data_IF_075535323643
#
_entry.id   IF_075535323643
#
_cell.length_a   1.000
_cell.length_b   1.000
_cell.length_c   1.000
_cell.angle_alpha   90.00
_cell.angle_beta   90.00
_cell.angle_gamma   90.00
#
_symmetry.space_group_name_H-M   'P 1'
#
loop_
_entity.id
_entity.type
_entity.pdbx_description
1 polymer ?
#
# COMPACT_ATOMS: atom_id res chain seq x y z
N UNK A 1 28.43 29.25 45.63
CA UNK A 1 27.58 29.40 45.76
C UNK A 1 26.68 28.84 45.10
N UNK A 2 25.40 28.05 44.92
CA UNK A 2 24.66 27.28 43.31
C UNK A 2 23.50 27.93 44.09
N UNK A 3 22.92 28.65 41.89
CA UNK A 3 21.86 29.34 41.86
C UNK A 3 21.04 28.59 41.31
N UNK A 4 19.84 27.77 41.87
CA UNK A 4 18.44 26.95 41.72
C UNK A 4 17.86 28.16 40.91
N UNK A 5 18.05 27.37 39.03
CA UNK A 5 17.14 27.82 38.36
C UNK A 5 15.57 26.60 38.46
N UNK A 6 14.98 27.43 38.95
CA UNK A 6 13.78 26.58 38.96
C UNK A 6 13.25 26.36 37.15
N UNK A 7 12.93 24.99 37.03
CA UNK A 7 12.49 25.17 35.34
C UNK A 7 11.37 25.09 35.63
N UNK A 8 10.18 26.27 35.24
CA UNK A 8 8.66 25.51 35.37
C UNK A 8 8.28 25.24 34.45
N UNK A 9 7.71 23.89 34.23
CA UNK A 9 6.99 23.18 32.71
C UNK A 9 5.68 23.91 33.16
N UNK A 10 5.60 25.25 32.35
CA UNK A 10 3.98 24.95 31.95
C UNK A 10 3.19 24.06 31.00
N UNK A 11 2.60 23.26 31.28
CA UNK A 11 2.05 22.22 30.21
C UNK A 11 0.92 23.10 29.68
N UNK A 12 0.88 23.71 29.04
CA UNK A 12 -0.33 24.30 28.22
C UNK A 12 -1.08 23.05 27.70
N UNK A 13 -2.26 22.82 28.35
CA UNK A 13 -3.20 21.93 27.91
C UNK A 13 -4.42 22.79 27.07
N UNK A 14 -4.17 23.26 25.72
CA UNK A 14 -4.89 24.02 24.70
C UNK A 14 -5.92 22.61 24.59
N UNK A 15 -7.19 23.05 25.50
CA UNK A 15 -8.67 22.25 24.55
C UNK A 15 -9.36 23.31 23.49
N UNK A 16 -9.00 22.56 22.52
CA UNK A 16 -9.58 23.12 21.14
C UNK A 16 -11.11 22.08 20.86
N UNK A 17 -12.08 22.91 21.62
CA UNK A 17 -13.42 22.19 21.44
C UNK A 17 -13.77 23.35 19.67
N UNK A 18 -14.49 22.58 19.20
CA UNK A 18 -15.46 22.56 18.39
C UNK A 18 -14.71 23.51 16.80
N UNK A 19 -14.44 22.65 15.57
CA UNK A 19 -15.16 23.25 14.30
C UNK A 19 -14.66 21.91 13.68
N UNK A 20 -15.79 20.91 13.15
CA UNK A 20 -15.06 19.92 12.31
C UNK A 20 -14.55 20.54 11.03
N UNK A 21 -13.27 20.93 10.59
CA UNK A 21 -13.30 20.92 9.66
C UNK A 21 -13.53 19.66 8.73
N UNK A 22 -14.32 20.02 7.73
CA UNK A 22 -14.33 18.71 6.64
C UNK A 22 -13.19 18.24 6.78
N UNK A 23 -12.91 17.00 6.99
CA UNK A 23 -11.56 16.15 6.60
C UNK A 23 -11.61 16.16 5.19
N UNK A 24 -10.88 17.43 4.77
CA UNK A 24 -10.02 17.31 3.28
C UNK A 24 -9.67 16.10 3.01
N UNK A 25 -9.57 15.37 2.20
CA UNK A 25 -9.33 13.83 2.18
C UNK A 25 -7.39 14.24 2.24
N UNK A 26 -7.24 13.96 3.45
CA UNK A 26 -5.77 14.32 4.03
C UNK A 26 -4.95 13.47 3.27
N UNK A 27 -4.68 13.30 2.39
CA UNK A 27 -3.92 12.50 1.60
C UNK A 27 -2.77 12.03 2.28
N UNK A 28 -3.05 10.38 2.43
CA UNK A 28 -1.51 10.21 3.59
C UNK A 28 -0.44 9.79 2.63
N UNK A 29 0.46 11.17 2.69
CA UNK A 29 1.91 11.01 1.92
C UNK A 29 2.83 10.66 3.17
N UNK A 30 3.50 9.16 2.19
CA UNK A 30 4.41 8.82 2.73
C UNK A 30 5.40 9.87 2.75
N UNK A 31 6.21 10.16 4.77
CA UNK A 31 7.39 11.02 4.92
C UNK A 31 8.74 9.86 3.92
N UNK A 32 8.94 8.55 3.66
CA UNK A 32 9.60 8.33 2.81
C UNK A 32 9.83 8.47 1.40
N UNK A 33 11.37 8.14 0.74
CA UNK A 33 11.23 7.68 -0.58
C UNK A 33 10.54 7.95 -1.53
N UNK A 34 9.91 8.44 -3.02
CA UNK A 34 8.57 8.07 -2.96
C UNK A 34 9.08 6.65 -3.68
N UNK A 35 7.97 5.83 -3.96
CA UNK A 35 8.11 4.38 -4.84
C UNK A 35 8.73 4.89 -5.94
N UNK A 36 9.38 3.83 -6.74
CA UNK A 36 10.41 3.91 -7.84
C UNK A 36 9.38 3.92 -9.37
N UNK A 37 9.99 4.66 -10.10
CA UNK A 37 8.75 5.02 -11.28
C UNK A 37 8.70 3.81 -11.63
N UNK A 38 9.69 2.44 -12.08
CA UNK A 38 9.33 1.45 -12.63
C UNK A 38 8.51 0.56 -11.47
N UNK A 39 7.41 1.24 -11.02
CA UNK A 39 6.91 0.13 -10.32
C UNK A 39 5.07 0.71 -10.95
N UNK A 40 5.44 1.96 -11.09
CA UNK A 40 4.43 2.68 -11.31
C UNK A 40 2.76 2.10 -12.19
N UNK A 41 1.92 1.85 -12.31
CA UNK A 41 0.70 1.75 -13.17
C UNK A 41 0.40 0.62 -12.43
N UNK A 42 -0.87 -0.26 -13.40
CA UNK A 42 -1.33 -1.35 -12.64
C UNK A 42 -0.70 -2.83 -13.11
N UNK A 43 -0.76 -3.54 -11.95
CA UNK A 43 -0.16 -4.50 -12.58
C UNK A 43 -1.11 -6.02 -11.73
N UNK A 44 -1.56 -7.03 -12.71
CA UNK A 44 -2.29 -7.99 -12.07
C UNK A 44 -1.83 -9.53 -12.58
N UNK A 45 -2.53 -9.89 -11.42
CA UNK A 45 -1.63 -11.46 -10.81
C UNK A 45 -3.44 -12.18 -10.56
N UNK A 46 -2.80 -13.38 -10.29
CA UNK A 46 -3.83 -14.18 -9.15
C UNK A 46 -3.31 -14.77 -7.98
N UNK A 47 -4.39 -14.55 -6.99
CA UNK A 47 -4.41 -15.02 -5.61
C UNK A 47 -3.98 -16.04 -5.19
N UNK A 48 -3.13 -16.76 -6.04
CA UNK A 48 -2.31 -17.97 -5.14
C UNK A 48 -0.42 -18.04 -5.07
N UNK A 49 -0.45 -18.76 -4.28
CA UNK A 49 0.89 -18.75 -3.64
C UNK A 49 1.77 -19.26 -4.51
N UNK A 50 2.77 -18.50 -5.54
CA UNK A 50 3.81 -18.70 -6.38
C UNK A 50 3.46 -19.07 -7.22
N UNK A 51 1.99 -18.69 -7.70
CA UNK A 51 1.61 -19.21 -9.05
C UNK A 51 1.65 -18.22 -10.25
N UNK A 52 2.21 -18.80 -11.26
CA UNK A 52 1.72 -17.37 -12.14
C UNK A 52 0.82 -17.86 -13.49
N UNK A 53 -0.13 -16.51 -13.34
CA UNK A 53 -1.34 -16.63 -14.41
C UNK A 53 -0.66 -17.01 -15.68
N UNK A 54 -1.73 -17.79 -16.68
CA UNK A 54 -1.46 -17.62 -17.94
C UNK A 54 -1.78 -16.16 -18.57
N UNK A 55 -0.71 -16.36 -20.15
CA UNK A 55 -1.10 -15.22 -21.10
C UNK A 55 -2.57 -14.57 -21.62
N UNK A 56 -3.45 -15.71 -21.13
CA UNK A 56 -5.11 -15.36 -21.44
C UNK A 56 -5.36 -15.03 -20.04
N UNK A 57 -5.60 -15.28 -19.02
CA UNK A 57 -5.80 -14.47 -17.69
C UNK A 57 -5.37 -13.20 -17.68
N UNK A 58 -3.87 -13.22 -17.82
CA UNK A 58 -3.45 -11.83 -17.82
C UNK A 58 -4.17 -10.51 -18.53
N UNK A 59 -4.45 -11.42 -19.88
CA UNK A 59 -4.95 -10.62 -20.61
C UNK A 59 -7.10 -9.95 -20.25
N UNK A 60 -7.40 -11.01 -20.03
CA UNK A 60 -9.14 -11.31 -19.07
C UNK A 60 -9.11 -10.30 -18.17
N UNK A 61 -7.78 -10.19 -17.41
CA UNK A 61 -7.59 -9.30 -15.92
C UNK A 61 -7.44 -7.78 -16.61
N UNK A 62 -6.32 -8.16 -16.96
CA UNK A 62 -6.24 -6.07 -17.67
C UNK A 62 -7.37 -5.30 -18.48
N UNK A 63 -7.96 -6.17 -19.33
CA UNK A 63 -9.43 -5.51 -20.05
C UNK A 63 -10.34 -5.48 -19.01
N UNK A 64 -10.92 -5.60 -17.95
CA UNK A 64 -11.52 -5.54 -16.73
C UNK A 64 -12.88 -6.49 -17.21
N UNK A 65 -12.68 -7.24 -18.21
CA UNK A 65 -13.44 -8.53 -18.61
C UNK A 65 -14.26 -9.55 -18.25
N UNK A 66 -13.40 -9.65 -17.21
CA UNK A 66 -13.45 -11.28 -16.15
C UNK A 66 -12.70 -10.55 -14.52
N UNK A 67 -13.98 -10.34 -13.86
CA UNK A 67 -13.83 -10.65 -12.32
C UNK A 67 -13.82 -12.01 -12.04
N UNK A 68 -12.37 -12.62 -11.83
CA UNK A 68 -11.81 -13.70 -11.10
C UNK A 68 -11.89 -13.47 -9.38
N UNK A 69 -12.61 -14.94 -9.12
CA UNK A 69 -12.07 -14.69 -7.39
C UNK A 69 -11.14 -14.64 -7.10
N UNK A 70 -9.96 -15.24 -7.91
CA UNK A 70 -9.38 -15.46 -7.67
C UNK A 70 -7.68 -14.38 -7.92
N UNK A 71 -8.58 -13.15 -8.41
CA UNK A 71 -7.74 -12.10 -9.16
C UNK A 71 -7.44 -10.89 -7.90
N UNK A 72 -5.59 -10.43 -8.40
CA UNK A 72 -4.75 -9.98 -7.31
C UNK A 72 -4.47 -8.86 -8.56
N UNK A 73 -4.99 -7.25 -8.40
CA UNK A 73 -4.19 -6.43 -8.54
C UNK A 73 -3.65 -5.63 -7.92
N UNK A 74 -2.66 -4.80 -8.51
CA UNK A 74 -1.88 -3.81 -7.58
C UNK A 74 -1.82 -2.45 -8.52
N UNK A 75 -2.12 -1.43 -7.87
CA UNK A 75 -1.63 -0.23 -8.51
C UNK A 75 -0.80 0.90 -7.67
N UNK A 76 0.50 0.82 -8.35
CA UNK A 76 1.23 1.88 -7.75
C UNK A 76 0.66 2.87 -8.41
N UNK A 77 0.37 4.34 -7.45
CA UNK A 77 -0.11 5.40 -7.53
C UNK A 77 1.03 6.68 -8.54
N UNK A 78 0.43 7.37 -9.45
CA UNK A 78 1.47 8.60 -9.78
C UNK A 78 2.13 9.48 -9.63
N UNK A 79 1.13 9.48 -7.97
CA UNK A 79 2.15 10.72 -7.27
C UNK A 79 3.35 9.90 -6.24
N UNK A 80 3.76 8.30 -6.57
CA UNK A 80 4.49 7.40 -6.02
C UNK A 80 4.35 7.49 -4.42
N UNK A 81 3.35 7.85 -4.05
CA UNK A 81 3.60 7.84 -2.26
C UNK A 81 2.50 6.60 -1.79
N UNK A 82 1.45 5.92 -2.31
CA UNK A 82 1.14 4.82 -2.55
C UNK A 82 1.22 3.98 -3.28
N UNK A 83 0.25 2.70 -2.85
CA UNK A 83 -0.51 1.52 -3.67
C UNK A 83 -1.71 1.03 -3.40
N UNK A 84 -2.55 0.97 -4.19
CA UNK A 84 -3.85 0.37 -3.68
C UNK A 84 -3.82 -1.33 -4.37
N UNK A 85 -3.82 -1.94 -3.59
CA UNK A 85 -4.23 -3.54 -4.06
C UNK A 85 -5.59 -4.50 -3.35
N UNK A 86 -6.23 -4.83 -4.67
CA UNK A 86 -7.73 -5.71 -4.33
C UNK A 86 -7.16 -6.72 -4.96
N UNK A 87 -7.56 -7.56 -4.05
CA UNK A 87 -8.39 -9.11 -3.95
C UNK A 87 -9.88 -9.01 -4.16
N UNK A 88 -9.95 -9.88 -5.43
CA UNK A 88 -11.51 -9.40 -6.03
C UNK A 88 -12.30 -10.35 -4.87
N UNK A 89 -13.45 -9.75 -4.92
CA UNK A 89 -14.42 -9.68 -4.23
C UNK A 89 -14.23 -10.27 -2.16
N UNK A 90 -12.95 -10.11 -2.63
CA UNK A 90 -12.35 -9.94 -0.89
C UNK A 90 -11.98 -8.48 -0.04
N UNK A 91 -11.25 -8.07 -0.46
CA UNK A 91 -10.65 -7.10 0.28
C UNK A 91 -9.72 -6.20 -0.32
N UNK A 92 -9.87 -4.93 0.29
CA UNK A 92 -9.18 -3.92 -0.72
C UNK A 92 -7.78 -3.40 0.09
N UNK A 93 -6.73 -3.09 -0.16
CA UNK A 93 -5.37 -2.74 0.24
C UNK A 93 -5.18 -1.54 0.26
N UNK A 94 -5.57 -0.07 1.04
CA UNK A 94 -4.11 1.13 0.96
C UNK A 94 -3.19 0.91 1.62
N UNK A 95 -2.03 1.18 0.56
CA UNK A 95 -0.60 0.60 1.31
C UNK A 95 0.36 2.03 1.35
N UNK A 96 0.72 2.71 2.28
CA UNK A 96 1.72 3.54 2.54
C UNK A 96 3.01 3.12 3.12
N UNK A 97 3.92 3.37 2.15
CA UNK A 97 5.24 2.93 2.70
C UNK A 97 5.52 3.97 4.29
N UNK A 98 6.13 3.33 4.82
CA UNK A 98 6.85 3.48 6.13
C UNK A 98 8.15 4.02 6.46
N UNK A 99 8.82 2.93 5.84
CA UNK A 99 10.69 2.81 5.56
C UNK A 99 11.38 1.54 4.49
N UNK A 100 11.75 2.01 4.25
CA UNK A 100 12.92 1.00 3.19
C UNK A 100 14.16 0.18 4.46
N UNK A 101 14.23 -0.66 4.02
CA UNK A 101 15.74 -1.85 4.28
C UNK A 101 16.35 -1.27 2.96
N UNK A 102 15.70 -1.49 1.59
CA UNK A 102 16.43 -1.92 0.60
C UNK A 102 15.50 -0.38 -0.15
N UNK A 103 16.19 0.23 -1.29
CA UNK A 103 15.52 0.68 -1.93
C UNK A 103 16.94 0.97 -3.68
N UNK A 104 16.13 0.75 -4.21
CA UNK A 104 16.34 0.19 -5.91
C UNK A 104 15.70 0.82 -6.50
N UNK A 105 15.80 1.01 -8.19
CA UNK A 105 14.81 1.38 -9.20
C UNK A 105 13.92 0.20 -9.04
N UNK A 106 14.14 -1.28 -9.20
CA UNK A 106 13.65 -2.29 -9.60
C UNK A 106 13.52 -3.33 -8.25
N UNK A 107 13.40 -2.88 -7.16
CA UNK A 107 13.45 -3.80 -5.69
C UNK A 107 13.32 -2.82 -4.55
N UNK A 108 12.46 -2.47 -3.37
CA UNK A 108 12.05 -2.07 -2.60
C UNK A 108 11.29 -3.16 -1.51
N UNK A 109 11.83 -3.10 -0.66
CA UNK A 109 11.82 -3.63 0.29
C UNK A 109 11.88 -2.73 1.65
N UNK A 110 11.01 -2.96 2.85
CA UNK A 110 10.82 -2.31 3.95
C UNK A 110 9.81 -2.68 5.02
N UNK A 111 9.27 -1.59 5.42
CA UNK A 111 7.61 -1.57 6.37
C UNK A 111 6.47 -0.72 5.69
N UNK A 112 5.65 -1.56 5.33
CA UNK A 112 4.39 -0.50 5.21
C UNK A 112 2.83 -0.23 6.03
N UNK A 113 2.37 0.75 6.37
CA UNK A 113 1.18 1.09 6.79
C UNK A 113 0.19 0.16 5.29
N UNK A 114 -0.84 -0.64 5.69
CA UNK A 114 -1.52 -1.38 5.20
C UNK A 114 -3.00 -1.53 5.93
N UNK A 115 -4.14 -0.89 4.92
CA UNK A 115 -5.32 -0.23 6.13
C UNK A 115 -6.39 -0.65 4.80
N UNK A 116 -6.84 -1.96 5.22
CA UNK A 116 -7.78 -3.00 4.70
C UNK A 116 -9.00 -3.24 5.10
N UNK A 117 -9.58 -2.78 3.88
CA UNK A 117 -11.51 -2.96 3.68
C UNK A 117 -11.53 -4.16 2.98
N UNK A 118 -12.79 -4.53 3.90
CA UNK A 118 -13.78 -5.79 2.90
C UNK A 118 -14.70 -5.91 1.89
N UNK A 119 -14.40 -6.11 1.14
CA UNK A 119 -15.56 -5.39 -0.10
C UNK A 119 -16.95 -6.38 -0.13
N UNK A 120 -17.71 -4.90 0.23
CA UNK A 120 -18.72 -5.36 0.40
C UNK A 120 -20.48 -4.18 0.07
N UNK A 121 -21.28 -4.03 0.36
CA UNK A 121 -22.40 -3.40 0.00
C UNK A 121 -21.85 -1.68 0.86
N UNK A 122 -21.15 -2.05 1.91
CA UNK A 122 -20.70 -1.21 2.64
C UNK A 122 -19.31 -1.61 2.99
N UNK A 123 -18.44 -0.42 2.47
CA UNK A 123 -16.62 -1.15 2.81
C UNK A 123 -16.87 -1.56 4.30
N UNK A 124 -16.46 -2.46 4.69
CA UNK A 124 -15.72 -1.91 6.35
C UNK A 124 -14.53 -2.09 6.44
N UNK A 125 -13.54 -0.91 7.00
CA UNK A 125 -12.35 -1.22 7.79
C UNK A 125 -12.03 -2.32 8.75
N UNK A 126 -11.80 -3.52 8.14
CA UNK A 126 -11.29 -5.31 9.06
C UNK A 126 -10.04 -4.78 9.17
N UNK A 127 -8.83 -3.96 8.79
CA UNK A 127 -7.45 -4.13 9.50
C UNK A 127 -6.74 -2.99 9.36
N UNK A 128 -5.83 -2.15 10.45
CA UNK A 128 -4.36 -1.34 9.91
C UNK A 128 -3.53 -1.71 10.72
N UNK A 129 -2.59 -2.02 9.93
CA UNK A 129 -1.16 -2.95 10.81
C UNK A 129 0.19 -2.07 9.85
N UNK A 130 1.32 -1.95 10.34
CA UNK A 130 2.49 -1.81 10.01
C UNK A 130 3.41 -2.99 9.88
N UNK A 131 3.02 -3.69 8.62
CA UNK A 131 3.94 -5.02 8.00
C UNK A 131 4.59 -5.31 7.40
N UNK A 132 5.61 -6.07 6.74
CA UNK A 132 7.00 -6.39 6.17
C UNK A 132 6.60 -6.27 4.51
N UNK A 133 7.10 -5.82 3.51
CA UNK A 133 7.02 -6.31 2.40
C UNK A 133 8.52 -6.55 1.57
N UNK A 134 8.24 -6.88 0.33
CA UNK A 134 9.30 -6.96 -0.75
C UNK A 134 8.98 -6.56 -1.75
N UNK A 135 9.20 -6.34 -3.02
CA UNK A 135 8.73 -5.86 -4.00
C UNK A 135 10.00 -5.99 -5.12
N UNK A 136 9.96 -6.84 -6.12
CA UNK A 136 10.70 -6.46 -7.11
C UNK A 136 10.39 -7.14 -8.21
N UNK A 137 10.76 -6.27 -9.35
CA UNK A 137 10.76 -6.26 -10.71
C UNK A 137 11.60 -7.03 -11.27
N UNK A 138 11.87 -8.27 -12.19
CA UNK A 138 12.75 -9.37 -12.89
C UNK A 138 12.14 -9.19 -14.04
N UNK A 139 12.65 -9.40 -15.31
CA UNK A 139 12.37 -9.60 -16.50
C UNK A 139 10.69 -9.18 -17.00
N UNK A 140 10.28 -8.10 -16.11
CA UNK A 140 9.18 -7.52 -16.78
C UNK A 140 8.20 -7.75 -16.04
N UNK A 141 8.07 -9.19 -14.95
CA UNK A 141 6.97 -9.24 -13.61
C UNK A 141 7.38 -8.56 -12.43
N UNK A 142 6.15 -8.00 -11.83
CA UNK A 142 6.34 -7.58 -10.46
C UNK A 142 6.59 -9.07 -9.02
N UNK A 143 7.27 -9.12 -8.93
CA UNK A 143 7.23 -9.95 -7.78
C UNK A 143 6.47 -9.25 -6.11
N UNK A 144 5.85 -9.86 -5.78
CA UNK A 144 5.10 -9.07 -4.64
C UNK A 144 5.29 -10.28 -3.46
N UNK A 145 5.54 -10.33 -2.36
CA UNK A 145 6.17 -10.72 -0.76
C UNK A 145 5.78 -9.98 0.15
N UNK A 146 5.15 -10.85 0.87
CA UNK A 146 4.14 -10.10 1.95
C UNK A 146 3.96 -10.86 2.90
N UNK A 147 3.60 -10.75 4.02
CA UNK A 147 2.83 -11.81 5.21
C UNK A 147 1.67 -13.06 4.47
N UNK A 148 1.15 -13.00 3.17
CA UNK A 148 -0.22 -13.67 2.80
C UNK A 148 0.74 -14.53 1.60
N UNK A 149 1.78 -14.73 1.13
CA UNK A 149 2.55 -15.40 0.04
C UNK A 149 3.35 -14.35 -0.59
N UNK A 150 3.60 -15.21 -1.73
CA UNK A 150 4.53 -14.33 -3.15
C UNK A 150 3.71 -14.81 -4.40
N UNK A 151 3.61 -13.44 -4.85
CA UNK A 151 2.36 -13.31 -6.42
C UNK A 151 3.37 -12.73 -7.08
N UNK A 152 3.25 -12.90 -8.70
CA UNK A 152 3.55 -12.49 -9.65
C UNK A 152 2.60 -11.81 -10.61
N UNK A 153 2.80 -10.92 -10.52
CA UNK A 153 1.88 -10.17 -11.03
C UNK A 153 2.57 -9.44 -12.82
N UNK A 154 2.22 -9.13 -13.63
CA UNK A 154 2.29 -8.67 -15.03
C UNK A 154 1.66 -7.48 -14.84
N UNK A 155 1.88 -6.53 -15.78
CA UNK A 155 1.96 -5.13 -15.71
C UNK A 155 1.00 -5.04 -17.08
N UNK A 156 -0.28 -4.60 -16.89
CA UNK A 156 -0.96 -3.75 -17.92
C UNK A 156 -0.45 -2.96 -19.18
N UNK A 157 -1.13 -3.33 -20.38
CA UNK A 157 -0.63 -2.45 -21.18
C UNK A 157 -1.49 -0.87 -21.69
#
# INVERSE_FOLDING_TARGET
MYKRIQVNVFLALAMLLSSTPSIVNAQVRSSVKPIPKAFIGEWVGIIRDKQRPTKKVIKDLCNSSYYQDDAYVMEFNADRQSSNTTLSLEDNFYEYPVSYTKYTPNHITGKQLSVVFELGNNDELVGKDVERFDYRITKGELNVTNKYGTYYLTRCK
#
